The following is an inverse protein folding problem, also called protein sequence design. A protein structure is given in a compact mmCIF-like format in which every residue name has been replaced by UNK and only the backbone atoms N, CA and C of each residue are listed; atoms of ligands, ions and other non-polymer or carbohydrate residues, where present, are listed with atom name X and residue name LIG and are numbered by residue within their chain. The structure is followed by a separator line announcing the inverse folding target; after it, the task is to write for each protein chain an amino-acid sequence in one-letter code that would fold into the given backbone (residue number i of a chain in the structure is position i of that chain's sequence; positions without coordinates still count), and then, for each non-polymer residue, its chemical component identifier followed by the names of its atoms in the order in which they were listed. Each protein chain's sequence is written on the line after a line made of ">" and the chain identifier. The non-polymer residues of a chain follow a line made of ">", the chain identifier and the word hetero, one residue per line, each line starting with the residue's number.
data_IF_599517453047
#
_entry.id   IF_599517453047
#
_cell.length_a   1.000
_cell.length_b   1.000
_cell.length_c   1.000
_cell.angle_alpha   90.00
_cell.angle_beta   90.00
_cell.angle_gamma   90.00
#
_symmetry.space_group_name_H-M   'P 1'
#
loop_
_entity.id
_entity.type
_entity.pdbx_description
1 polymer ?
#
# COMPACT_ATOMS: atom_id res chain seq x y z
N UNK A 1 17.69 17.68 -11.87
CA UNK A 1 17.25 16.63 -12.45
C UNK A 1 16.39 15.38 -10.85
N UNK A 2 15.03 15.37 -10.91
CA UNK A 2 14.54 14.92 -9.76
C UNK A 2 14.74 13.18 -10.47
N UNK A 3 15.61 13.19 -9.51
CA UNK A 3 15.85 11.55 -9.56
C UNK A 3 14.69 10.63 -8.88
N UNK A 4 13.96 9.64 -10.04
CA UNK A 4 12.86 8.80 -8.79
C UNK A 4 14.03 7.73 -8.29
N UNK A 5 13.22 7.60 -7.02
CA UNK A 5 13.63 6.30 -6.46
C UNK A 5 14.16 5.41 -7.19
N UNK A 6 14.99 4.40 -6.52
CA UNK A 6 14.76 3.06 -7.01
C UNK A 6 13.89 2.21 -6.76
N UNK A 7 13.50 1.05 -7.48
CA UNK A 7 12.67 -0.14 -7.34
C UNK A 7 13.58 -0.68 -6.35
N UNK A 8 12.93 -1.62 -5.01
CA UNK A 8 13.31 -2.35 -4.72
C UNK A 8 14.12 -3.79 -5.07
N UNK A 9 15.33 -4.19 -4.84
CA UNK A 9 16.21 -5.38 -5.08
C UNK A 9 15.11 -6.56 -4.72
N UNK A 10 15.31 -7.25 -5.24
CA UNK A 10 14.07 -9.15 -5.18
C UNK A 10 15.09 -9.79 -3.88
N UNK A 11 14.92 -10.18 -2.69
CA UNK A 11 14.79 -10.51 -1.20
C UNK A 11 16.04 -11.60 -1.63
N UNK A 12 15.62 -12.20 -2.89
CA UNK A 12 16.70 -13.19 -3.25
C UNK A 12 17.77 -13.07 -4.44
N UNK A 13 17.91 -11.94 -5.00
CA UNK A 13 18.95 -11.66 -6.15
C UNK A 13 20.14 -12.35 -5.72
N UNK A 14 20.60 -13.46 -5.33
CA UNK A 14 21.93 -14.06 -5.32
C UNK A 14 21.58 -15.83 -5.61
N UNK A 15 20.56 -15.72 -5.06
CA UNK A 15 19.69 -17.38 -5.15
C UNK A 15 19.18 -17.56 -6.94
N UNK A 16 20.31 -18.28 -7.24
CA UNK A 16 19.49 -18.85 -9.02
C UNK A 16 18.93 -19.89 -8.28
N UNK A 17 17.56 -20.06 -8.82
CA UNK A 17 16.42 -21.28 -8.79
C UNK A 17 16.21 -21.94 -10.42
N UNK A 18 15.77 -22.88 -10.36
CA UNK A 18 15.00 -23.48 -11.63
C UNK A 18 14.15 -22.51 -11.82
N UNK A 19 13.43 -22.14 -10.99
CA UNK A 19 11.88 -21.25 -11.61
C UNK A 19 13.21 -19.66 -12.30
N UNK A 20 13.98 -19.24 -11.47
CA UNK A 20 14.92 -17.87 -12.15
C UNK A 20 15.30 -18.15 -13.17
N UNK A 21 15.59 -19.06 -13.61
CA UNK A 21 16.31 -19.82 -15.08
C UNK A 21 15.06 -19.78 -15.93
N UNK A 22 14.12 -20.32 -15.38
CA UNK A 22 12.93 -20.74 -16.69
C UNK A 22 11.76 -19.42 -17.26
N UNK A 23 11.58 -18.18 -15.79
CA UNK A 23 11.06 -17.75 -16.20
C UNK A 23 11.92 -15.75 -15.79
N UNK A 24 13.09 -15.86 -15.68
CA UNK A 24 13.88 -14.98 -15.21
C UNK A 24 13.75 -14.17 -13.62
N UNK A 25 14.68 -13.24 -13.46
CA UNK A 25 14.32 -13.06 -12.14
C UNK A 25 12.92 -12.39 -11.73
N UNK A 26 12.75 -12.27 -10.21
CA UNK A 26 11.59 -11.90 -10.02
C UNK A 26 11.50 -10.33 -9.64
N UNK A 27 10.25 -10.07 -10.62
CA UNK A 27 9.78 -8.38 -10.35
C UNK A 27 9.51 -8.18 -9.09
N UNK A 28 10.42 -7.12 -8.42
CA UNK A 28 9.81 -6.24 -6.88
C UNK A 28 9.34 -4.75 -7.64
N UNK A 29 8.13 -4.41 -7.23
CA UNK A 29 7.74 -2.95 -7.19
C UNK A 29 7.68 -2.43 -6.38
N UNK A 30 7.90 -1.07 -6.44
CA UNK A 30 8.10 -0.19 -5.40
C UNK A 30 7.11 -0.41 -4.42
N UNK A 31 6.82 0.28 -2.87
CA UNK A 31 5.91 -0.37 -1.95
C UNK A 31 6.23 -1.95 -1.60
N UNK A 32 6.74 -2.15 -2.35
CA UNK A 32 7.12 -4.17 -2.07
C UNK A 32 7.94 -4.43 -1.30
N UNK A 33 8.01 -5.77 -0.81
CA UNK A 33 9.58 -6.10 0.16
C UNK A 33 10.18 -4.96 1.35
N UNK A 34 8.88 -5.02 2.19
CA UNK A 34 9.37 -4.19 3.60
C UNK A 34 10.51 -5.27 4.37
N UNK A 35 11.81 -4.16 4.43
CA UNK A 35 12.91 -4.64 5.21
C UNK A 35 12.28 -5.09 6.84
N UNK A 36 11.10 -5.04 7.28
CA UNK A 36 10.74 -5.77 7.95
C UNK A 36 9.67 -6.74 8.02
N UNK A 37 10.65 -7.92 9.08
CA UNK A 37 9.73 -8.84 9.02
C UNK A 37 8.21 -8.57 10.39
N UNK A 38 7.22 -9.07 9.46
CA UNK A 38 5.87 -7.98 10.05
C UNK A 38 5.72 -9.34 11.52
N UNK A 39 6.25 -10.47 11.61
CA UNK A 39 5.81 -11.29 13.22
C UNK A 39 4.95 -11.40 13.43
N UNK A 40 3.19 -11.36 12.42
CA UNK A 40 2.23 -10.88 12.26
C UNK A 40 1.40 -11.76 13.63
N UNK A 41 2.22 -13.13 14.15
CA UNK A 41 1.72 -13.65 15.46
C UNK A 41 1.67 -13.10 16.57
N UNK A 42 2.67 -12.17 16.83
CA UNK A 42 3.30 -11.73 18.03
C UNK A 42 2.50 -10.11 18.78
N UNK A 43 1.73 -10.24 17.59
CA UNK A 43 0.23 -8.46 17.65
C UNK A 43 -0.18 -9.15 19.12
N UNK A 44 -0.43 -10.44 19.07
CA UNK A 44 -1.45 -10.77 20.29
C UNK A 44 -0.20 -10.74 21.77
N UNK A 45 0.98 -10.84 21.74
CA UNK A 45 1.51 -11.20 22.97
C UNK A 45 2.17 -9.90 23.36
N UNK A 46 1.18 -9.40 24.23
CA UNK A 46 1.10 -7.99 25.19
C UNK A 46 2.71 -7.96 25.86
N UNK A 47 3.69 -9.06 26.50
CA UNK A 47 4.82 -9.05 27.38
C UNK A 47 5.69 -8.90 25.96
N UNK A 48 5.45 -9.27 24.84
CA UNK A 48 6.67 -8.73 23.79
C UNK A 48 6.08 -7.66 23.42
N UNK A 49 5.21 -7.18 23.25
CA UNK A 49 4.84 -5.28 22.57
C UNK A 49 4.88 -4.78 24.00
N UNK A 50 4.93 -4.75 25.03
CA UNK A 50 5.37 -4.06 26.62
C UNK A 50 6.88 -3.81 25.92
N UNK A 51 7.53 -5.14 25.93
CA UNK A 51 8.86 -4.76 25.61
C UNK A 51 9.50 -4.21 24.94
N UNK A 52 8.95 -4.28 24.00
CA UNK A 52 9.11 -3.76 22.14
C UNK A 52 9.05 -2.33 22.18
N UNK A 53 7.95 -1.58 22.70
CA UNK A 53 7.69 -0.32 22.47
C UNK A 53 9.05 0.36 23.69
N UNK A 54 9.11 -0.15 24.57
CA UNK A 54 10.36 0.70 25.45
C UNK A 54 11.58 0.55 24.94
N UNK A 55 12.22 -0.36 24.11
CA UNK A 55 13.31 -0.78 23.50
C UNK A 55 13.85 0.61 22.67
N UNK A 56 15.17 0.83 23.60
CA UNK A 56 16.19 2.11 22.94
C UNK A 56 16.17 1.49 21.18
N UNK A 57 16.01 0.59 20.34
CA UNK A 57 16.50 0.50 19.42
C UNK A 57 14.71 0.94 18.20
N UNK A 58 13.44 1.01 19.19
CA UNK A 58 12.05 0.99 18.42
C UNK A 58 12.17 2.21 17.78
N UNK A 59 11.40 2.54 16.73
CA UNK A 59 11.43 3.57 16.12
C UNK A 59 9.80 3.59 15.84
N UNK A 60 9.55 4.43 15.78
CA UNK A 60 7.97 5.40 15.27
C UNK A 60 8.08 5.83 14.20
N UNK A 61 7.08 5.49 13.17
CA UNK A 61 6.59 6.28 12.16
C UNK A 61 5.38 7.42 12.31
N UNK A 62 5.09 8.63 12.72
CA UNK A 62 4.37 9.18 12.94
C UNK A 62 3.60 9.68 12.12
N UNK A 63 2.19 9.91 11.59
CA UNK A 63 1.26 9.96 10.90
C UNK A 63 0.50 10.99 11.71
N UNK A 64 0.37 12.50 11.09
CA UNK A 64 -0.69 12.97 11.08
C UNK A 64 -1.49 13.50 9.79
N UNK A 65 -2.74 12.87 10.13
CA UNK A 65 -4.02 12.58 9.07
C UNK A 65 -3.71 12.32 8.07
N UNK A 66 -2.76 10.78 8.26
CA UNK A 66 -1.70 9.63 7.04
C UNK A 66 -0.67 10.53 6.37
N UNK A 67 -0.24 11.68 6.58
CA UNK A 67 0.68 12.53 6.36
C UNK A 67 1.94 11.53 7.12
N UNK A 68 3.01 11.64 6.91
CA UNK A 68 3.96 11.32 7.50
C UNK A 68 4.94 11.76 8.20
N UNK A 69 5.54 12.16 9.37
CA UNK A 69 6.57 12.94 9.42
C UNK A 69 7.82 12.40 8.79
N UNK A 70 8.67 13.85 8.52
CA UNK A 70 9.62 13.97 7.50
C UNK A 70 10.81 14.57 7.76
N UNK A 71 11.96 14.35 7.76
CA UNK A 71 12.82 15.41 7.32
C UNK A 71 13.11 16.28 6.17
N UNK A 72 12.64 15.53 5.21
CA UNK A 72 12.61 16.37 4.39
C UNK A 72 11.70 15.36 2.90
N UNK A 73 11.30 16.32 2.33
CA UNK A 73 10.28 15.42 0.99
C UNK A 73 10.40 13.84 1.08
N UNK A 74 11.55 13.52 0.59
CA UNK A 74 12.47 11.96 0.43
C UNK A 74 12.88 11.12 1.64
N UNK A 75 13.03 11.72 2.84
CA UNK A 75 13.63 11.25 4.42
C UNK A 75 12.24 11.26 5.14
N UNK A 76 12.01 10.00 5.72
CA UNK A 76 11.12 9.17 6.90
C UNK A 76 12.08 9.89 8.26
N UNK A 77 11.35 10.70 9.31
CA UNK A 77 11.63 10.84 10.48
C UNK A 77 11.52 9.51 11.15
N UNK A 78 12.36 8.93 11.69
CA UNK A 78 11.45 7.62 12.86
C UNK A 78 12.07 7.94 14.46
N UNK A 79 10.68 8.17 14.89
CA UNK A 79 10.75 8.78 16.20
C UNK A 79 11.71 8.03 17.24
N UNK A 80 11.49 8.11 18.40
CA UNK A 80 12.13 7.32 19.51
C UNK A 80 10.84 7.44 20.74
N UNK A 81 10.67 6.60 21.10
CA UNK A 81 9.79 6.38 22.75
C UNK A 81 9.36 7.11 23.44
N UNK A 82 10.87 8.17 23.44
CA UNK A 82 11.39 9.62 25.08
C UNK A 82 10.11 10.65 24.08
N UNK A 83 10.11 10.38 22.42
CA UNK A 83 9.69 12.02 21.51
C UNK A 83 8.05 11.87 21.95
N UNK A 84 7.51 10.20 22.18
CA UNK A 84 6.18 9.84 21.83
C UNK A 84 5.70 9.66 22.91
N UNK A 85 5.89 8.95 23.92
CA UNK A 85 5.38 8.99 25.77
C UNK A 85 4.50 9.51 25.75
N UNK A 86 3.92 10.56 25.77
CA UNK A 86 2.48 11.30 25.93
C UNK A 86 1.60 10.78 25.61
N UNK A 87 1.84 10.02 24.04
CA UNK A 87 0.50 10.15 23.39
C UNK A 87 0.18 8.36 23.24
N UNK A 88 1.98 7.08 23.68
CA UNK A 88 2.05 5.84 24.04
C UNK A 88 2.46 5.81 25.61
N UNK A 89 1.52 5.26 26.51
CA UNK A 89 2.00 5.42 27.81
C UNK A 89 2.38 4.06 27.89
N UNK A 90 3.20 3.50 28.94
CA UNK A 90 4.03 2.68 29.12
C UNK A 90 3.00 1.19 29.38
N UNK A 91 2.28 1.52 30.40
CA UNK A 91 1.14 0.78 30.78
C UNK A 91 0.12 0.34 29.66
N UNK A 92 0.63 0.64 27.87
CA UNK A 92 -0.84 0.49 27.01
C UNK A 92 -0.78 -1.22 26.75
N UNK A 93 0.03 -1.89 26.82
CA UNK A 93 -0.27 -3.47 26.99
C UNK A 93 -0.79 -3.90 28.25
N UNK A 94 -0.45 -3.51 29.79
CA UNK A 94 -0.25 -4.36 30.93
C UNK A 94 -1.53 -5.01 30.80
N UNK A 95 -2.72 -4.33 30.26
CA UNK A 95 -3.94 -5.26 30.26
C UNK A 95 -4.04 -6.60 29.38
N UNK A 96 -4.71 -7.47 29.67
CA UNK A 96 -5.01 -8.59 28.19
C UNK A 96 -5.50 -8.12 27.31
N UNK A 97 -5.88 -8.13 26.14
CA UNK A 97 -6.22 -7.94 25.18
C UNK A 97 -8.72 -8.02 25.71
N UNK A 98 -8.46 -9.31 26.58
CA UNK A 98 -10.11 -9.53 26.71
C UNK A 98 -10.10 -8.59 28.27
N UNK A 99 -9.64 -8.55 28.92
CA UNK A 99 -9.82 -6.97 30.03
C UNK A 99 -9.58 -5.84 29.14
N UNK A 100 -8.98 -5.26 28.13
CA UNK A 100 -9.28 -4.42 27.79
C UNK A 100 -11.32 -4.15 26.77
N UNK A 101 -11.05 -5.35 26.63
CA UNK A 101 -12.29 -5.44 25.62
C UNK A 101 -13.64 -5.19 26.59
N UNK A 102 -13.84 -5.67 27.69
CA UNK A 102 -14.83 -6.07 28.78
C UNK A 102 -14.91 -4.90 29.33
N UNK A 103 -14.06 -3.97 29.76
CA UNK A 103 -13.73 -2.54 30.42
C UNK A 103 -13.55 -1.18 29.39
N UNK A 104 -14.02 -1.82 28.05
CA UNK A 104 -14.06 -0.74 26.68
C UNK A 104 -15.11 0.31 27.46
N UNK A 105 -14.86 1.95 27.19
CA UNK A 105 -15.52 3.18 27.47
C UNK A 105 -14.98 3.78 26.18
N UNK A 106 -16.64 3.83 25.52
CA UNK A 106 -16.11 4.60 24.04
C UNK A 106 -15.88 5.89 23.78
N UNK A 107 -16.22 7.01 25.58
CA UNK A 107 -15.48 8.37 25.78
C UNK A 107 -13.97 8.54 25.53
N UNK A 108 -13.25 7.14 25.81
CA UNK A 108 -11.75 7.95 25.92
C UNK A 108 -11.18 7.56 24.31
N UNK A 109 -10.33 8.02 23.96
CA UNK A 109 -9.49 7.98 22.82
C UNK A 109 -8.04 7.55 23.17
N UNK A 110 -7.42 6.70 22.56
CA UNK A 110 -6.35 6.32 23.08
C UNK A 110 -5.63 6.35 21.12
N UNK A 111 -4.77 6.83 21.23
CA UNK A 111 -3.82 6.96 20.09
C UNK A 111 -3.74 5.79 19.22
N UNK A 112 -3.42 5.40 18.19
CA UNK A 112 -3.61 4.61 17.33
C UNK A 112 -2.32 4.14 17.13
N UNK A 113 -2.02 3.24 17.99
CA UNK A 113 -0.23 2.33 17.46
C UNK A 113 -0.50 1.10 16.63
N UNK A 114 0.59 0.69 16.18
CA UNK A 114 0.34 -0.45 14.96
C UNK A 114 2.02 -1.34 15.24
N UNK A 115 1.90 -1.98 15.63
CA UNK A 115 3.16 -2.86 15.14
C UNK A 115 3.13 -3.22 13.89
N UNK A 116 4.57 -2.66 13.45
CA UNK A 116 4.49 -3.18 11.71
C UNK A 116 5.67 -4.39 11.79
N UNK A 117 6.50 -4.69 12.50
CA UNK A 117 7.40 -5.61 12.63
C UNK A 117 8.69 -5.45 13.13
N UNK A 118 9.84 -6.39 12.95
CA UNK A 118 11.49 -6.15 13.31
C UNK A 118 12.26 -6.30 12.56
N UNK A 119 13.01 -4.66 12.75
CA UNK A 119 14.30 -5.16 11.46
C UNK A 119 15.12 -5.89 11.83
N UNK A 120 15.11 -7.24 11.08
CA UNK A 120 16.14 -8.18 11.47
C UNK A 120 17.44 -8.02 11.07
N UNK A 121 17.67 -6.96 10.87
CA UNK A 121 19.45 -6.71 10.35
C UNK A 121 19.81 -6.15 11.68
N UNK A 122 19.02 -5.80 12.26
CA UNK A 122 19.65 -4.90 13.59
C UNK A 122 19.71 -5.73 14.59
N UNK A 123 20.51 -6.73 14.48
CA UNK A 123 20.76 -8.08 15.19
C UNK A 123 21.76 -7.31 16.64
N UNK A 124 22.47 -6.23 16.40
CA UNK A 124 23.66 -6.32 17.48
C UNK A 124 23.01 -5.41 18.92
N UNK A 125 22.00 -4.67 17.93
CA UNK A 125 20.99 -3.31 19.21
C UNK A 125 19.64 -3.26 18.88
N UNK A 126 19.32 -4.31 18.46
CA UNK A 126 17.92 -4.83 18.69
C UNK A 126 17.49 -5.35 19.66
N UNK A 127 16.13 -5.46 19.65
CA UNK A 127 15.31 -6.54 21.06
C UNK A 127 15.17 -7.74 20.30
N UNK A 128 16.10 -8.54 21.76
CA UNK A 128 15.81 -9.99 21.55
C UNK A 128 14.97 -11.03 22.54
N UNK A 129 13.66 -11.26 21.41
CA UNK A 129 12.77 -12.26 21.86
C UNK A 129 12.36 -13.65 21.63
N UNK A 130 12.75 -14.69 22.59
CA UNK A 130 12.75 -16.08 21.99
C UNK A 130 13.89 -16.35 20.97
N UNK A 131 14.01 -16.24 19.75
CA UNK A 131 14.56 -16.52 18.78
C UNK A 131 14.37 -15.42 18.10
N UNK A 132 13.70 -14.52 18.02
CA UNK A 132 13.99 -13.60 16.82
C UNK A 132 14.41 -12.09 17.11
N UNK A 133 15.67 -11.16 16.32
CA UNK A 133 16.29 -10.37 17.26
C UNK A 133 16.16 -9.55 16.07
N UNK A 134 15.72 -8.38 16.34
CA UNK A 134 15.56 -6.84 15.37
C UNK A 134 15.11 -5.55 16.23
N UNK A 135 15.31 -4.55 15.64
CA UNK A 135 14.62 -3.16 16.15
C UNK A 135 13.26 -3.08 15.70
N UNK A 136 12.59 -2.91 16.45
CA UNK A 136 10.93 -2.63 16.69
C UNK A 136 10.45 -1.44 15.86
N UNK A 137 9.29 -1.72 14.95
CA UNK A 137 8.34 -0.97 14.48
C UNK A 137 7.31 -0.29 14.77
N UNK A 138 6.84 0.73 15.22
CA UNK A 138 5.87 1.17 14.84
C UNK A 138 5.21 1.91 14.31
N UNK A 139 3.86 2.03 13.83
CA UNK A 139 3.32 3.18 13.37
C UNK A 139 2.52 4.43 14.63
N UNK A 140 2.37 5.29 14.19
CA UNK A 140 1.37 6.03 15.85
C UNK A 140 0.34 7.27 15.30
N UNK A 141 -0.42 7.09 15.12
CA UNK A 141 -1.03 8.38 14.81
C UNK A 141 -1.24 9.63 15.70
N UNK A 142 -0.75 10.70 15.52
CA UNK A 142 -0.63 12.07 16.42
C UNK A 142 -1.44 13.10 16.14
N UNK A 143 -2.42 12.36 15.12
CA UNK A 143 -3.67 13.59 14.70
C UNK A 143 -4.55 13.69 16.16
N UNK A 144 -4.74 15.40 16.56
CA UNK A 144 -5.74 15.49 17.48
C UNK A 144 -6.86 15.58 17.20
N UNK A 145 -6.84 14.42 17.79
CA UNK A 145 -9.00 14.04 18.11
C UNK A 145 -9.45 13.07 18.75
N UNK A 146 -10.67 13.07 18.90
CA UNK A 146 -11.03 12.62 20.35
C UNK A 146 -11.40 13.27 21.56
N UNK A 147 -10.97 13.02 23.18
CA UNK A 147 -10.94 13.25 23.94
C UNK A 147 -9.78 14.54 24.04
N UNK A 148 -9.75 15.40 24.95
CA UNK A 148 -9.16 16.80 25.00
C UNK A 148 -7.61 16.20 25.26
N UNK A 149 -7.54 15.38 26.59
CA UNK A 149 -6.31 14.53 26.72
C UNK A 149 -5.30 14.17 25.18
N UNK A 150 -5.90 13.37 24.93
CA UNK A 150 -5.33 13.04 23.70
C UNK A 150 -4.90 14.17 22.48
N UNK A 151 -6.04 14.71 22.55
CA UNK A 151 -5.77 16.23 21.84
C UNK A 151 -4.54 16.90 22.08
N UNK A 152 -4.40 17.25 23.20
CA UNK A 152 -3.28 17.92 24.18
C UNK A 152 -1.93 16.85 24.08
N UNK A 153 -1.59 16.15 24.37
CA UNK A 153 -0.73 15.42 24.15
C UNK A 153 -0.25 15.37 22.68
N UNK A 154 -1.34 15.35 21.63
CA UNK A 154 -0.78 14.81 20.49
C UNK A 154 -0.41 16.72 19.65
N UNK A 155 -0.99 17.29 20.38
CA UNK A 155 -0.30 18.98 19.79
C UNK A 155 1.02 19.22 20.38
N UNK A 156 1.00 18.28 21.76
CA UNK A 156 2.72 18.63 22.11
C UNK A 156 3.91 17.95 21.49
N UNK A 157 3.01 16.47 21.04
CA UNK A 157 4.14 15.62 20.47
C UNK A 157 4.07 16.49 18.90
N UNK A 158 3.24 16.81 18.45
CA UNK A 158 3.31 17.85 17.18
C UNK A 158 4.45 18.42 16.75
N UNK A 159 4.38 19.70 17.86
CA UNK A 159 4.91 20.69 18.15
C UNK A 159 6.28 20.36 18.68
N UNK A 160 6.90 20.17 19.32
CA UNK A 160 7.90 19.07 19.96
C UNK A 160 8.86 18.93 18.26
N UNK A 161 7.92 17.83 17.68
CA UNK A 161 8.92 17.61 16.53
C UNK A 161 8.97 18.61 14.94
N UNK A 162 8.03 19.79 14.98
CA UNK A 162 7.86 20.85 14.55
C UNK A 162 8.90 21.83 14.99
N UNK A 163 9.66 22.29 16.06
CA UNK A 163 10.64 22.43 17.00
C UNK A 163 12.08 21.96 16.49
N UNK A 164 12.10 20.73 16.10
CA UNK A 164 13.18 20.16 15.53
C UNK A 164 13.46 20.23 14.18
N UNK A 165 12.63 21.47 13.33
CA UNK A 165 12.46 21.21 11.94
C UNK A 165 11.97 20.50 11.27
N UNK A 166 11.03 19.65 11.38
CA UNK A 166 10.88 18.46 11.07
C UNK A 166 9.07 18.91 10.24
N UNK A 167 8.62 18.28 9.46
CA UNK A 167 7.69 18.72 8.68
C UNK A 167 6.44 17.13 8.54
N UNK A 168 5.33 17.23 8.98
CA UNK A 168 4.50 16.49 8.16
C UNK A 168 3.96 16.48 7.06
N UNK A 169 4.50 15.86 5.81
CA UNK A 169 4.60 16.11 4.80
C UNK A 169 2.81 15.47 3.52
N UNK A 170 2.75 16.61 3.45
CA UNK A 170 1.17 16.47 2.79
C UNK A 170 1.07 16.21 1.57
N UNK A 171 1.28 14.89 0.56
CA UNK A 171 1.03 14.73 -0.53
C UNK A 171 -0.50 13.42 -0.90
N UNK A 172 -1.01 14.25 -1.68
CA UNK A 172 -1.80 12.84 -2.19
C UNK A 172 -1.48 11.49 -2.45
N UNK A 173 0.10 11.63 -2.97
CA UNK A 173 0.72 10.57 -3.09
C UNK A 173 1.84 10.61 -3.07
N UNK A 174 3.15 9.83 -1.79
CA UNK A 174 4.30 10.03 -1.90
C UNK A 174 5.14 9.00 -2.37
N UNK A 175 5.71 9.29 -3.45
CA UNK A 175 6.93 8.30 -4.29
C UNK A 175 8.58 8.59 -4.04
N UNK A 176 8.47 9.31 -3.28
CA UNK A 176 9.59 10.06 -3.52
C UNK A 176 10.76 9.41 -2.57
N UNK A 177 10.09 8.65 -1.74
CA UNK A 177 10.78 7.90 -0.33
C UNK A 177 12.22 6.70 -1.24
N UNK A 178 13.11 6.15 -0.15
CA UNK A 178 13.93 5.40 -0.54
C UNK A 178 12.49 4.25 -0.59
N UNK A 179 12.95 2.88 -1.61
CA UNK A 179 12.61 1.55 -1.82
C UNK A 179 12.05 1.14 -0.58
N UNK A 180 12.90 0.79 0.49
CA UNK A 180 12.50 0.51 2.22
C UNK A 180 11.50 1.08 3.12
N UNK A 181 11.82 2.69 2.81
CA UNK A 181 11.17 3.62 3.66
C UNK A 181 9.44 3.55 3.05
N UNK A 182 9.73 3.43 1.47
CA UNK A 182 8.56 3.17 0.75
C UNK A 182 7.89 2.00 1.55
N UNK A 183 8.15 1.16 1.59
CA UNK A 183 6.97 -0.25 1.76
C UNK A 183 7.11 0.07 3.29
N UNK A 184 7.45 0.51 4.40
CA UNK A 184 7.32 0.83 5.37
C UNK A 184 5.94 1.75 5.69
N UNK A 185 5.80 2.28 4.94
CA UNK A 185 5.12 3.52 5.19
C UNK A 185 3.81 3.14 4.56
N UNK A 186 3.96 2.91 3.36
CA UNK A 186 2.91 1.83 2.43
C UNK A 186 1.68 1.01 3.67
N UNK A 187 3.12 0.40 4.19
CA UNK A 187 2.19 -0.54 5.48
C UNK A 187 1.67 0.52 6.61
N UNK A 188 2.25 0.88 6.98
CA UNK A 188 1.73 2.34 8.29
C UNK A 188 0.51 2.90 7.99
N UNK A 189 0.55 3.37 6.43
CA UNK A 189 -0.22 4.04 6.05
C UNK A 189 -1.45 3.44 5.88
N UNK A 190 -1.38 2.70 4.68
CA UNK A 190 -2.68 1.44 4.76
C UNK A 190 -3.87 0.86 6.28
N UNK A 191 -3.05 0.60 6.70
CA UNK A 191 -3.42 -0.29 8.36
C UNK A 191 -3.78 1.27 9.08
N UNK A 192 -3.23 1.88 9.08
CA UNK A 192 -3.96 3.71 9.98
C UNK A 192 -4.91 4.68 9.07
N UNK A 193 -5.34 4.09 8.03
CA UNK A 193 -6.12 4.57 7.18
C UNK A 193 -7.28 3.57 6.72
N UNK A 194 -7.41 2.15 7.17
CA UNK A 194 -8.36 1.45 7.49
C UNK A 194 -8.63 1.54 9.21
N UNK A 195 -7.98 2.06 10.25
CA UNK A 195 -8.33 1.77 11.50
C UNK A 195 -9.51 3.36 11.90
N UNK A 196 -8.62 4.23 11.22
CA UNK A 196 -9.67 5.95 10.86
C UNK A 196 -10.64 5.60 10.27
N UNK A 197 -11.01 4.93 9.51
CA UNK A 197 -12.20 4.27 8.53
C UNK A 197 -12.96 3.99 9.69
N UNK A 198 -12.76 2.17 9.95
CA UNK A 198 -13.38 1.56 11.09
C UNK A 198 -13.72 1.24 11.91
N UNK A 199 -13.92 2.56 12.43
CA UNK A 199 -14.23 3.22 14.19
C UNK A 199 -15.50 2.64 14.44
N UNK A 200 -15.97 1.88 13.62
CA UNK A 200 -17.70 1.53 14.09
C UNK A 200 -17.58 0.03 13.64
N UNK A 201 -18.48 -0.75 13.90
CA UNK A 201 -18.67 -1.87 13.87
C UNK A 201 -20.12 -1.75 12.49
N UNK A 202 -19.62 -2.31 11.42
CA UNK A 202 -19.80 -2.51 10.13
C UNK A 202 -21.65 -3.61 10.41
N UNK A 203 -21.80 -4.05 11.23
CA UNK A 203 -23.05 -5.06 11.36
C UNK A 203 -24.03 -4.31 12.56
N UNK A 204 -23.21 -3.78 13.63
CA UNK A 204 -24.68 -3.32 14.44
C UNK A 204 -24.43 -1.60 15.09
N UNK A 205 -23.26 -1.03 14.16
CA UNK A 205 -23.35 0.59 14.17
C UNK A 205 -22.45 1.13 15.47
N UNK A 206 -22.06 0.01 16.47
CA UNK A 206 -21.51 0.72 17.59
C UNK A 206 -19.62 0.76 17.50
N UNK A 207 -19.43 1.80 18.52
CA UNK A 207 -18.11 1.84 18.17
C UNK A 207 -17.13 0.60 18.53
N UNK A 208 -16.29 0.58 17.78
CA UNK A 208 -15.13 -0.74 17.81
C UNK A 208 -13.83 -0.28 18.41
N UNK A 209 -12.73 -1.45 18.88
CA UNK A 209 -11.81 -1.13 19.57
C UNK A 209 -10.54 -1.15 18.46
N UNK A 210 -9.56 -0.93 18.03
CA UNK A 210 -7.89 -1.49 17.93
C UNK A 210 -7.89 -2.34 18.68
N UNK A 211 -7.59 -3.54 18.42
CA UNK A 211 -6.63 -4.99 18.85
C UNK A 211 -5.46 -5.58 18.15
N UNK A 212 -4.98 -6.21 18.49
CA UNK A 212 -3.75 -6.60 17.61
C UNK A 212 -3.05 -5.97 17.64
N UNK A 213 -2.64 -5.18 18.26
CA UNK A 213 -1.12 -4.00 17.60
C UNK A 213 -2.15 -3.37 16.70
N UNK A 214 -3.32 -2.78 16.52
CA UNK A 214 -3.58 -1.83 14.78
C UNK A 214 -4.23 -3.02 13.99
N UNK A 215 -4.18 -4.39 14.10
CA UNK A 215 -4.37 -5.03 12.82
C UNK A 215 -5.68 -5.85 13.05
N UNK A 216 -6.59 -5.54 13.95
CA UNK A 216 -7.74 -6.01 14.05
C UNK A 216 -8.69 -5.03 14.67
N UNK A 217 -9.95 -4.81 14.52
CA UNK A 217 -11.06 -4.02 14.73
C UNK A 217 -11.84 -5.16 15.94
N UNK A 218 -12.23 -5.03 17.00
CA UNK A 218 -13.00 -6.01 17.70
C UNK A 218 -14.57 -4.78 18.11
N UNK A 219 -15.36 -5.62 18.01
CA UNK A 219 -16.67 -4.97 18.61
C UNK A 219 -16.62 -5.33 20.18
N UNK A 220 -16.65 -4.54 21.19
CA UNK A 220 -16.93 -4.67 22.71
C UNK A 220 -17.99 -5.02 23.02
N UNK A 221 -18.48 -5.95 23.93
CA UNK A 221 -19.78 -6.61 24.41
C UNK A 221 -20.79 -5.67 25.36
N UNK A 222 -19.81 -5.00 25.56
CA UNK A 222 -19.64 -4.05 26.87
C UNK A 222 -19.73 -2.63 26.38
N UNK A 223 -20.07 -1.51 26.86
CA UNK A 223 -19.21 -0.27 26.85
C UNK A 223 -19.77 0.58 27.74
N UNK A 224 -18.93 1.05 29.07
CA UNK A 224 -19.21 1.77 30.22
C UNK A 224 -19.58 3.22 30.40
N UNK A 225 -19.43 3.90 28.73
CA UNK A 225 -20.19 4.67 28.36
C UNK A 225 -21.65 5.09 28.40
N UNK A 226 -22.08 3.76 27.98
CA UNK A 226 -23.85 3.62 28.18
C UNK A 226 -24.50 3.70 29.50
N UNK A 227 -24.13 3.57 30.54
CA UNK A 227 -24.16 3.58 31.67
C UNK A 227 -24.86 4.47 32.24
N UNK A 228 -23.23 5.85 31.90
CA UNK A 228 -23.82 7.06 32.08
C UNK A 228 -25.15 7.79 31.22
N UNK A 229 -25.47 7.59 29.95
CA UNK A 229 -26.85 7.76 29.32
C UNK A 229 -27.84 6.88 29.86
N UNK A 230 -27.57 6.15 31.17
CA UNK A 230 -28.74 5.51 31.53
C UNK A 230 -29.20 4.41 30.61
N UNK A 231 -28.93 3.78 30.15
CA UNK A 231 -28.51 2.56 28.94
C UNK A 231 -27.78 1.35 30.10
N UNK A 232 -28.04 0.24 29.44
CA UNK A 232 -27.57 -0.97 29.86
C UNK A 232 -26.01 -0.92 29.35
N UNK A 233 -24.90 -1.21 29.99
CA UNK A 233 -23.63 -1.77 29.44
C UNK A 233 -23.55 -2.35 28.42
N UNK A 234 -24.34 -3.84 28.74
CA UNK A 234 -24.44 -4.70 27.74
C UNK A 234 -24.75 -4.33 26.25
N UNK A 235 -24.15 -4.43 25.71
CA UNK A 235 -24.72 -4.27 24.00
C UNK A 235 -25.46 -5.69 23.09
N UNK A 236 -26.46 -5.22 22.25
CA UNK A 236 -26.85 -5.77 21.77
C UNK A 236 -26.18 -7.20 21.05
N UNK A 237 -26.83 -8.50 21.05
CA UNK A 237 -26.01 -9.58 20.35
C UNK A 237 -25.09 -8.93 18.60
N UNK A 238 -24.08 -9.23 18.57
CA UNK A 238 -23.31 -9.47 17.41
C UNK A 238 -22.59 -10.09 17.16
N UNK A 239 -22.89 -10.60 15.25
CA UNK A 239 -22.58 -11.79 15.00
C UNK A 239 -20.68 -11.43 14.80
N UNK A 240 -20.05 -10.06 14.91
CA UNK A 240 -18.91 -10.39 14.53
C UNK A 240 -18.19 -10.18 15.90
N UNK A 241 -18.86 -10.75 17.12
CA UNK A 241 -17.99 -11.20 18.58
C UNK A 241 -18.22 -12.87 18.42
N UNK A 242 -19.13 -13.63 17.50
CA UNK A 242 -18.97 -15.01 17.67
C UNK A 242 -18.88 -15.59 16.29
N UNK A 243 -18.51 -15.18 15.43
CA UNK A 243 -17.73 -15.52 14.06
C UNK A 243 -16.90 -14.65 13.90
N UNK A 244 -16.09 -15.40 12.83
CA UNK A 244 -14.86 -14.84 11.55
C UNK A 244 -15.44 -14.06 11.25
N UNK A 245 -15.39 -12.65 11.12
CA UNK A 245 -15.68 -11.50 10.05
C UNK A 245 -14.24 -10.62 9.37
N UNK A 246 -14.45 -10.54 8.40
CA UNK A 246 -13.98 -9.79 7.30
C UNK A 246 -14.02 -8.47 7.82
N UNK A 247 -15.05 -8.05 8.61
CA UNK A 247 -15.00 -6.26 9.14
C UNK A 247 -14.35 -6.50 10.53
N UNK A 248 -13.63 -7.36 11.27
CA UNK A 248 -13.17 -7.53 12.31
C UNK A 248 -11.29 -7.07 11.47
N UNK A 249 -11.11 -7.32 10.21
CA UNK A 249 -9.57 -6.79 9.32
C UNK A 249 -9.70 -6.13 8.80
N UNK A 250 -8.30 -5.68 8.62
CA UNK A 250 -7.56 -4.61 7.51
C UNK A 250 -8.09 -5.09 6.01
N UNK A 251 -8.49 -4.24 4.81
CA UNK A 251 -8.89 -4.57 3.51
C UNK A 251 -8.03 -4.39 2.73
N UNK A 252 -7.26 -5.14 1.48
CA UNK A 252 -7.27 -4.65 0.82
C UNK A 252 -7.39 -5.18 -0.82
N UNK A 253 -7.70 -4.20 -1.71
CA UNK A 253 -9.07 -4.35 -2.94
C UNK A 253 -7.92 -4.71 -3.78
N UNK A 254 -8.18 -5.47 -4.33
CA UNK A 254 -7.42 -6.19 -5.60
C UNK A 254 -7.84 -5.34 -7.04
N UNK A 255 -7.31 -5.00 -7.45
CA UNK A 255 -7.16 -4.07 -8.89
C UNK A 255 -6.51 -4.97 -9.98
N UNK A 256 -6.51 -5.04 -10.99
CA UNK A 256 -5.35 -5.27 -12.21
C UNK A 256 -5.29 -4.11 -12.56
N UNK A 257 -4.69 -4.11 -13.74
CA UNK A 257 -3.70 -3.74 -14.33
C UNK A 257 -2.46 -3.94 -15.12
N UNK A 258 -2.98 -3.71 -16.83
CA UNK A 258 -2.60 -4.42 -17.45
C UNK A 258 -2.26 -3.68 -18.79
N UNK A 259 -0.83 -4.36 -19.48
CA UNK A 259 -0.21 -4.06 -20.76
C UNK A 259 -0.88 -4.53 -21.84
N UNK A 260 -1.71 -4.03 -23.08
CA UNK A 260 -1.83 -4.77 -23.88
C UNK A 260 -1.28 -4.78 -25.26
N UNK A 261 -0.91 -5.70 -25.59
CA UNK A 261 -0.13 -6.14 -26.78
C UNK A 261 -1.73 -6.13 -28.03
N UNK A 262 -1.15 -5.53 -29.07
CA UNK A 262 -1.52 -5.74 -30.39
C UNK A 262 -1.04 -7.71 -30.76
N UNK A 263 -2.21 -7.62 -32.03
CA UNK A 263 -2.27 -8.91 -32.30
C UNK A 263 -0.65 -9.34 -32.90
N UNK A 264 0.15 -8.31 -33.67
CA UNK A 264 1.18 -8.59 -33.83
C UNK A 264 2.73 -8.06 -33.12
N UNK A 265 2.04 -7.94 -32.14
CA UNK A 265 2.92 -7.63 -30.66
C UNK A 265 3.44 -6.22 -30.87
N UNK A 266 3.28 -5.52 -32.22
CA UNK A 266 3.96 -4.56 -32.75
C UNK A 266 3.62 -2.95 -31.83
N UNK A 267 2.10 -2.81 -31.38
CA UNK A 267 1.59 -1.95 -30.23
C UNK A 267 1.27 -2.19 -28.98
N UNK A 268 1.34 -1.09 -27.92
CA UNK A 268 0.62 -1.08 -26.99
C UNK A 268 -0.47 -0.48 -26.72
N UNK A 269 -1.53 -1.03 -26.28
CA UNK A 269 -2.54 -0.28 -26.28
C UNK A 269 -2.68 0.48 -24.65
N UNK A 270 -2.43 2.29 -24.62
CA UNK A 270 -2.67 2.96 -23.55
C UNK A 270 -3.87 3.85 -23.35
N UNK A 271 -4.29 4.13 -22.26
CA UNK A 271 -5.48 5.34 -22.01
C UNK A 271 -5.02 6.19 -21.34
N UNK A 272 -5.60 6.92 -20.89
CA UNK A 272 -5.50 8.39 -20.45
C UNK A 272 -7.28 8.80 -20.28
N UNK A 273 -7.30 9.42 -18.70
CA UNK A 273 -8.29 9.77 -18.00
C UNK A 273 -8.27 10.94 -18.57
N UNK A 274 -9.56 12.13 -18.90
CA UNK A 274 -9.51 13.57 -18.49
C UNK A 274 -9.00 14.02 -17.26
N UNK A 275 -8.44 13.67 -16.15
CA UNK A 275 -7.92 14.44 -15.79
C UNK A 275 -6.18 14.43 -15.51
N UNK A 276 -6.07 13.48 -16.97
CA UNK A 276 -4.57 13.21 -16.80
C UNK A 276 -3.74 14.64 -17.64
N UNK A 277 -2.45 15.30 -17.53
CA UNK A 277 -1.73 15.87 -17.93
C UNK A 277 -1.74 15.51 -19.78
N UNK A 278 -1.73 16.58 -20.48
CA UNK A 278 -1.46 16.37 -22.19
C UNK A 278 -0.31 15.29 -22.20
N UNK A 279 -0.82 14.43 -23.16
CA UNK A 279 -0.25 13.14 -23.95
C UNK A 279 0.18 12.52 -22.81
N UNK A 280 -0.04 12.41 -21.49
CA UNK A 280 0.35 11.51 -20.46
C UNK A 280 -0.64 9.96 -20.65
N UNK A 281 -0.12 8.89 -20.64
CA UNK A 281 -1.08 7.85 -20.90
C UNK A 281 -0.52 6.63 -19.68
N UNK A 282 -1.35 5.60 -19.61
CA UNK A 282 -1.51 4.51 -18.90
C UNK A 282 -1.55 3.09 -19.29
N UNK A 283 -1.08 2.22 -18.86
CA UNK A 283 -2.16 0.89 -18.77
C UNK A 283 -3.03 1.20 -18.22
N UNK A 284 -4.13 0.32 -18.38
CA UNK A 284 -5.81 0.23 -18.65
C UNK A 284 -5.60 -0.57 -16.57
N UNK A 285 -6.45 0.08 -15.63
CA UNK A 285 -6.62 -0.65 -15.05
C UNK A 285 -7.86 -0.87 -13.93
N UNK A 286 -8.32 -1.52 -13.18
CA UNK A 286 -9.87 -2.17 -13.15
C UNK A 286 -9.71 -2.42 -11.52
N UNK A 287 -11.25 -2.27 -10.75
CA UNK A 287 -11.54 -3.50 -9.67
C UNK A 287 -11.77 -4.64 -10.27
N UNK A 288 -11.35 -5.86 -9.21
CA UNK A 288 -11.80 -7.06 -9.27
C UNK A 288 -13.43 -7.17 -9.25
N UNK A 289 -14.43 -7.79 -9.65
CA UNK A 289 -15.06 -8.12 -9.04
C UNK A 289 -15.39 -9.40 -7.86
N UNK A 290 -16.36 -9.44 -7.12
CA UNK A 290 -16.74 -10.41 -6.45
C UNK A 290 -16.97 -12.04 -7.60
N UNK A 291 -16.37 -12.84 -6.85
CA UNK A 291 -16.13 -14.18 -7.75
C UNK A 291 -15.53 -14.29 -9.11
N UNK A 292 -14.98 -12.85 -9.51
CA UNK A 292 -14.50 -13.05 -10.72
C UNK A 292 -12.54 -13.40 -10.17
N UNK A 293 -12.05 -14.10 -11.65
CA UNK A 293 -10.67 -14.19 -11.50
C UNK A 293 -9.80 -13.11 -12.20
N UNK A 294 -8.30 -13.14 -11.57
CA UNK A 294 -7.66 -12.38 -12.34
C UNK A 294 -7.46 -12.18 -13.82
N UNK A 295 -7.35 -12.90 -14.78
CA UNK A 295 -7.95 -13.20 -15.87
C UNK A 295 -8.90 -12.71 -16.44
N UNK A 296 -10.31 -12.82 -15.95
CA UNK A 296 -11.68 -12.37 -16.65
C UNK A 296 -11.76 -10.82 -15.92
N UNK A 297 -11.22 -10.56 -15.18
CA UNK A 297 -11.15 -9.01 -14.34
C UNK A 297 -10.26 -8.15 -15.58
N UNK A 298 -9.24 -8.17 -16.01
CA UNK A 298 -8.25 -7.77 -17.28
C UNK A 298 -9.00 -8.17 -18.64
N UNK A 299 -9.81 -8.93 -18.66
CA UNK A 299 -10.79 -9.46 -19.92
C UNK A 299 -11.94 -8.42 -19.94
N UNK A 300 -12.58 -8.22 -18.87
CA UNK A 300 -14.21 -7.37 -18.28
C UNK A 300 -13.36 -6.07 -18.85
N UNK A 301 -12.39 -5.74 -17.97
CA UNK A 301 -12.23 -4.23 -17.82
C UNK A 301 -11.70 -3.62 -18.99
N UNK A 302 -10.80 -4.17 -20.16
CA UNK A 302 -10.18 -3.77 -21.59
C UNK A 302 -11.17 -3.64 -22.55
N UNK A 303 -12.62 -5.17 -22.40
CA UNK A 303 -13.34 -4.67 -22.99
C UNK A 303 -14.34 -3.60 -23.08
N UNK A 304 -14.78 -3.25 -21.11
CA UNK A 304 -15.60 -2.23 -20.90
C UNK A 304 -14.61 -0.77 -21.18
N UNK A 305 -13.86 -0.44 -20.84
CA UNK A 305 -13.12 0.77 -21.12
C UNK A 305 -12.53 0.98 -22.75
N UNK A 306 -12.35 -0.05 -23.27
CA UNK A 306 -11.43 0.05 -24.84
C UNK A 306 -11.99 -0.55 -25.52
N UNK A 307 -13.33 -1.47 -25.62
CA UNK A 307 -13.59 -2.43 -26.54
C UNK A 307 -13.10 -3.73 -27.34
N UNK A 308 -11.88 -3.53 -26.72
CA UNK A 308 -10.66 -4.03 -27.45
C UNK A 308 -10.56 -5.35 -26.79
N UNK A 309 -10.96 -7.15 -27.58
CA UNK A 309 -11.23 -8.45 -26.80
C UNK A 309 -9.46 -9.26 -26.72
N UNK A 310 -9.06 -9.45 -25.72
CA UNK A 310 -8.28 -10.24 -25.14
C UNK A 310 -8.09 -11.76 -25.47
N UNK A 311 -7.19 -12.32 -25.97
CA UNK A 311 -6.78 -14.02 -25.58
C UNK A 311 -6.01 -14.03 -24.49
N UNK A 312 -4.54 -14.34 -24.43
CA UNK A 312 -4.35 -14.70 -23.00
C UNK A 312 -3.59 -13.55 -22.21
N UNK A 313 -3.89 -13.73 -20.93
CA UNK A 313 -3.52 -13.35 -20.00
C UNK A 313 -1.83 -13.76 -19.56
N UNK A 314 -1.18 -13.10 -19.41
CA UNK A 314 -0.15 -13.31 -17.82
C UNK A 314 -0.19 -12.50 -17.21
N UNK A 315 -0.21 -12.98 -15.75
CA UNK A 315 -0.05 -12.44 -14.30
C UNK A 315 1.31 -12.15 -14.31
N UNK A 316 2.01 -10.80 -14.23
CA UNK A 316 3.28 -10.26 -14.66
C UNK A 316 4.04 -10.03 -13.03
N UNK A 317 3.58 -9.18 -12.39
CA UNK A 317 3.89 -9.06 -10.83
C UNK A 317 2.77 -8.15 -10.29
N UNK A 318 2.97 -8.25 -9.01
CA UNK A 318 2.07 -6.95 -8.44
C UNK A 318 2.43 -5.44 -7.13
N UNK A 319 2.42 -4.99 -6.96
CA UNK A 319 2.45 -3.55 -6.16
C UNK A 319 1.38 -3.25 -5.46
N UNK A 320 1.93 -3.60 -4.10
CA UNK A 320 0.59 -2.51 -2.88
C UNK A 320 0.39 -1.18 -3.68
N UNK A 321 -0.07 -0.32 -3.41
CA UNK A 321 -0.85 1.18 -3.75
C UNK A 321 -1.27 1.12 -2.26
N UNK A 322 -1.08 2.22 -1.37
CA UNK A 322 -1.54 2.28 -0.13
C UNK A 322 -2.67 3.81 -0.12
N UNK A 323 -3.61 3.89 -0.97
CA UNK A 323 -3.91 5.53 -1.46
C UNK A 323 -5.30 4.63 -1.94
N UNK A 324 -6.35 4.09 -1.34
CA UNK A 324 -6.23 3.63 0.06
C UNK A 324 -5.61 2.43 0.16
N UNK A 325 -5.77 1.21 0.04
CA UNK A 325 -5.42 0.21 0.46
C UNK A 325 -5.78 -0.88 -0.77
N UNK A 326 -5.20 -0.53 -1.77
CA UNK A 326 -5.17 -1.11 -3.15
C UNK A 326 -4.29 -2.43 -3.27
N UNK A 327 -4.31 -3.19 -3.80
CA UNK A 327 -3.14 -4.34 -4.18
C UNK A 327 -3.32 -4.47 -5.78
N UNK A 328 -2.16 -3.62 -6.39
CA UNK A 328 -2.19 -3.60 -8.14
C UNK A 328 -2.08 -5.25 -8.63
N UNK A 329 -2.33 -5.78 -9.09
CA UNK A 329 -2.08 -6.82 -9.88
C UNK A 329 -1.76 -6.82 -11.83
N UNK A 330 -0.33 -6.57 -11.77
CA UNK A 330 -0.11 -6.23 -12.77
C UNK A 330 -0.56 -7.66 -13.98
N UNK A 331 -0.76 -7.19 -14.76
CA UNK A 331 -0.62 -8.63 -16.30
C UNK A 331 -0.14 -7.80 -17.23
N UNK A 332 0.07 -8.61 -18.29
CA UNK A 332 0.40 -8.77 -19.69
C UNK A 332 -0.75 -9.18 -20.75
N UNK A 333 -0.87 -8.59 -21.41
CA UNK A 333 -2.32 -9.76 -22.36
C UNK A 333 -2.24 -9.27 -23.61
N UNK A 334 -2.67 -10.09 -24.56
CA UNK A 334 -2.77 -10.10 -26.38
C UNK A 334 -4.03 -9.92 -26.07
N UNK A 335 -4.33 -8.86 -27.08
CA UNK A 335 -5.42 -9.15 -28.42
C UNK A 335 -5.72 -10.40 -29.14
N UNK A 336 -7.23 -10.76 -29.66
CA UNK A 336 -6.81 -12.40 -29.52
C UNK A 336 -7.62 -12.61 -31.27
N UNK A 337 -7.65 -11.37 -32.31
CA UNK A 337 -7.86 -11.23 -33.41
C UNK A 337 -7.66 -10.04 -34.18
N UNK A 338 -7.12 -9.37 -35.28
CA UNK A 338 -7.04 -8.24 -35.70
C UNK A 338 -8.45 -7.35 -36.13
N UNK A 339 -9.63 -8.43 -36.06
CA UNK A 339 -10.43 -7.48 -35.74
C UNK A 339 -11.22 -6.70 -34.41
N UNK A 340 -10.46 -7.17 -33.38
CA UNK A 340 -10.74 -7.28 -32.37
C UNK A 340 -9.87 -6.19 -31.92
N UNK A 341 -8.83 -5.37 -32.44
CA UNK A 341 -8.38 -4.36 -31.92
C UNK A 341 -8.86 -2.70 -32.02
N UNK A 342 -9.83 -2.85 -32.77
CA UNK A 342 -10.94 -1.47 -32.77
C UNK A 342 -11.29 -1.18 -31.55
N UNK A 343 -10.62 0.57 -31.16
CA UNK A 343 -11.04 0.88 -30.01
C UNK A 343 -12.72 1.15 -30.08
N UNK A 344 -12.98 1.14 -28.54
CA UNK A 344 -14.46 1.66 -28.56
C UNK A 344 -14.74 2.09 -27.31
N UNK A 345 -15.02 3.26 -27.14
CA UNK A 345 -14.88 4.23 -25.55
C UNK A 345 -16.37 4.60 -25.25
N UNK A 346 -17.13 3.58 -25.42
CA UNK A 346 -18.53 4.12 -25.47
C UNK A 346 -19.50 3.29 -24.47
N UNK A 347 -18.71 1.95 -23.78
CA UNK A 347 -19.73 0.81 -23.22
C UNK A 347 -19.19 1.60 -22.05
N UNK A 348 -17.65 2.23 -21.51
CA UNK A 348 -17.29 3.24 -19.88
C UNK A 348 -17.02 4.07 -20.72
N UNK A 349 -17.70 5.63 -19.91
CA UNK A 349 -16.81 6.60 -20.41
C UNK A 349 -15.55 7.10 -19.32
N UNK A 350 -15.28 6.06 -19.14
CA UNK A 350 -14.16 6.47 -17.72
C UNK A 350 -13.03 7.26 -18.67
N UNK A 351 -12.45 6.63 -19.48
CA UNK A 351 -11.23 7.17 -20.47
C UNK A 351 -12.10 8.50 -21.25
N UNK A 352 -11.01 9.52 -21.39
CA UNK A 352 -10.79 10.48 -21.91
C UNK A 352 -10.38 9.84 -23.64
N UNK A 353 -9.19 8.97 -23.95
CA UNK A 353 -8.59 8.62 -24.71
C UNK A 353 -7.88 7.36 -24.56
N UNK A 354 -7.81 6.42 -25.79
CA UNK A 354 -7.30 5.55 -25.85
C UNK A 354 -6.79 5.12 -27.24
N UNK A 355 -5.15 4.71 -27.25
CA UNK A 355 -4.32 4.64 -28.39
C UNK A 355 -3.39 3.28 -28.45
N UNK A 356 -3.39 3.23 -29.54
CA UNK A 356 -2.33 1.90 -29.90
C UNK A 356 -1.16 2.98 -29.78
N UNK A 357 0.07 2.41 -29.42
CA UNK A 357 1.43 3.33 -29.31
C UNK A 357 2.27 2.07 -30.06
N UNK A 358 3.23 2.80 -30.83
CA UNK A 358 4.50 1.75 -31.55
C UNK A 358 5.43 1.56 -30.65
N UNK A 359 6.00 0.03 -30.19
CA UNK A 359 7.10 -0.02 -29.20
C UNK A 359 8.07 0.88 -29.52
N UNK A 360 8.41 1.48 -30.68
CA UNK A 360 9.51 2.42 -31.08
C UNK A 360 9.06 3.75 -30.58
N UNK A 361 7.95 4.16 -30.22
CA UNK A 361 7.26 5.38 -29.79
C UNK A 361 7.22 5.13 -27.91
N UNK A 362 6.45 4.15 -27.94
CA UNK A 362 7.01 3.71 -26.30
C UNK A 362 8.20 3.76 -25.81
N UNK A 363 9.39 2.99 -26.09
CA UNK A 363 10.53 2.94 -25.77
C UNK A 363 10.93 4.60 -25.82
N UNK A 364 10.89 5.24 -27.14
CA UNK A 364 11.67 6.55 -26.84
C UNK A 364 10.80 7.38 -25.67
N UNK A 365 9.54 7.33 -25.22
CA UNK A 365 8.56 7.59 -24.25
C UNK A 365 9.14 7.00 -22.59
N UNK A 366 9.92 6.32 -22.76
CA UNK A 366 10.33 5.51 -21.25
C UNK A 366 11.97 5.90 -21.49
N UNK A 367 12.28 6.53 -22.50
CA UNK A 367 13.71 7.27 -21.98
C UNK A 367 13.59 9.29 -21.73
N UNK A 368 12.76 10.02 -22.59
CA UNK A 368 12.45 11.19 -22.42
C UNK A 368 10.86 11.96 -21.91
N UNK A 369 10.28 10.51 -21.79
CA UNK A 369 8.92 11.00 -21.44
C UNK A 369 8.27 10.45 -20.08
N UNK A 370 9.10 9.82 -19.33
CA UNK A 370 8.70 9.66 -18.17
C UNK A 370 8.67 10.65 -16.90
N UNK A 371 7.42 10.63 -16.13
CA UNK A 371 7.13 11.67 -14.92
C UNK A 371 5.84 11.32 -14.00
N UNK A 372 6.02 11.39 -12.60
CA UNK A 372 4.49 11.67 -11.77
C UNK A 372 3.93 12.22 -12.71
N UNK A 373 2.57 11.65 -11.69
CA UNK A 373 1.56 12.23 -12.35
C UNK A 373 1.13 13.79 -11.19
N UNK A 374 0.96 14.98 -12.43
CA UNK A 374 1.40 16.24 -11.96
C UNK A 374 3.08 16.97 -12.22
N UNK A 375 3.74 16.43 -12.62
CA UNK A 375 4.86 16.49 -12.90
C UNK A 375 5.10 17.26 -13.90
N UNK A 376 6.05 18.34 -14.29
CA UNK A 376 6.16 18.57 -15.50
C UNK A 376 7.28 17.63 -16.69
N UNK A 377 6.99 17.58 -17.77
CA UNK A 377 7.87 16.33 -18.75
C UNK A 377 9.38 16.61 -18.28
N UNK A 378 9.83 15.93 -18.44
CA UNK A 378 11.61 16.05 -18.83
C UNK A 378 12.05 17.21 -19.44
N UNK A 379 13.55 17.65 -19.19
CA UNK A 379 14.19 18.27 -19.80
C UNK A 379 14.30 18.38 -21.36
N UNK A 380 14.30 17.09 -21.44
CA UNK A 380 14.63 15.73 -22.72
C UNK A 380 13.35 15.96 -23.88
N UNK A 381 11.80 15.87 -22.98
CA UNK A 381 11.28 15.80 -23.74
C UNK A 381 10.63 16.64 -24.74
N UNK A 382 9.93 15.76 -25.92
CA UNK A 382 9.55 16.44 -27.31
C UNK A 382 8.19 16.48 -27.28
N UNK A 383 8.14 18.22 -27.51
CA UNK A 383 6.80 18.24 -27.09
C UNK A 383 5.59 18.17 -27.93
N UNK A 384 4.49 17.17 -27.72
CA UNK A 384 3.47 16.49 -28.56
C UNK A 384 4.06 15.05 -28.50
N UNK A 385 5.12 14.48 -27.84
CA UNK A 385 5.27 13.08 -27.60
C UNK A 385 4.62 12.25 -26.98
N UNK A 386 4.47 10.99 -26.22
CA UNK A 386 3.85 10.62 -25.82
C UNK A 386 4.68 10.59 -24.04
N UNK A 387 4.04 10.48 -22.77
CA UNK A 387 4.60 10.86 -21.53
C UNK A 387 3.76 9.26 -20.73
N UNK A 388 4.84 8.75 -19.93
CA UNK A 388 4.35 7.96 -19.40
C UNK A 388 4.60 8.16 -17.83
N UNK A 389 4.14 6.75 -17.10
CA UNK A 389 3.84 6.72 -15.31
C UNK A 389 5.68 6.66 -15.14
N UNK A 390 5.85 7.00 -13.61
CA UNK A 390 7.47 7.04 -13.49
C UNK A 390 7.94 5.72 -13.44
N UNK A 391 9.36 5.28 -13.40
CA UNK A 391 9.71 3.93 -13.24
C UNK A 391 9.20 3.28 -12.03
N UNK A 392 9.22 4.01 -11.02
CA UNK A 392 8.19 3.29 -9.79
C UNK A 392 7.04 2.81 -9.54
N UNK A 393 6.22 3.09 -10.84
CA UNK A 393 4.81 2.55 -10.66
C UNK A 393 4.91 1.39 -11.48
N UNK A 394 3.80 0.87 -11.48
CA UNK A 394 3.83 -0.64 -11.78
C UNK A 394 3.54 -0.85 -13.50
N UNK A 395 2.48 0.23 -13.91
CA UNK A 395 2.29 0.44 -15.10
C UNK A 395 3.63 0.60 -15.98
N UNK A 396 4.86 1.53 -15.81
CA UNK A 396 5.62 1.79 -16.43
C UNK A 396 6.18 0.16 -16.05
N UNK A 397 6.65 -0.65 -15.39
CA UNK A 397 7.40 -1.69 -15.56
C UNK A 397 6.36 -2.58 -16.50
N UNK A 398 5.34 -2.77 -16.15
CA UNK A 398 4.43 -4.16 -17.62
C UNK A 398 4.88 -3.48 -18.97
N UNK A 399 4.90 -2.42 -19.54
CA UNK A 399 5.31 -1.43 -20.02
C UNK A 399 6.82 -1.92 -21.00
N UNK A 400 7.49 -1.47 -19.87
CA UNK A 400 9.10 -2.06 -20.43
C UNK A 400 8.93 -3.76 -20.33
N UNK A 401 8.44 -4.42 -19.70
CA UNK A 401 8.13 -5.94 -19.88
C UNK A 401 7.62 -6.20 -21.17
N UNK A 402 6.47 -5.41 -21.49
CA UNK A 402 5.56 -5.87 -22.52
C UNK A 402 6.54 -5.54 -23.90
N UNK A 403 7.43 -4.79 -23.91
CA UNK A 403 8.06 -4.47 -24.78
C UNK A 403 9.16 -5.12 -25.13
N UNK A 404 9.79 -5.40 -23.96
CA UNK A 404 11.53 -6.42 -24.52
C UNK A 404 10.63 -7.68 -24.19
N UNK A 405 10.23 -8.17 -25.21
CA UNK A 405 10.04 -9.58 -24.41
C UNK A 405 10.82 -10.71 -24.93
N UNK A 406 11.77 -11.02 -24.54
CA UNK A 406 12.62 -12.06 -24.43
C UNK A 406 11.69 -13.30 -23.35
N UNK A 407 10.80 -12.66 -22.18
CA UNK A 407 9.93 -12.93 -21.53
C UNK A 407 9.07 -14.08 -22.03
N UNK A 408 8.58 -14.33 -23.36
CA UNK A 408 7.77 -14.85 -24.35
C UNK A 408 9.01 -16.07 -25.21
N UNK A 409 9.82 -15.76 -25.43
CA UNK A 409 10.85 -16.67 -26.05
C UNK A 409 11.61 -17.41 -24.84
N UNK A 410 10.54 -19.07 -25.26
CA UNK A 410 11.38 -20.07 -24.42
C UNK A 410 12.48 -20.46 -25.28
N UNK A 411 13.78 -20.18 -24.48
CA UNK A 411 15.21 -20.08 -24.92
C UNK A 411 15.28 -21.05 -26.59
N UNK A 412 15.83 -20.44 -27.37
CA UNK A 412 15.76 -20.92 -28.39
C UNK A 412 17.02 -21.76 -28.83
N UNK A 413 17.49 -22.39 -27.89
CA UNK A 413 18.90 -22.95 -27.35
C UNK A 413 18.50 -23.98 -27.11
N UNK A 414 17.27 -24.55 -26.88
CA UNK A 414 17.25 -26.36 -26.41
C UNK A 414 16.98 -27.42 -27.74
N UNK A 415 17.48 -27.56 -28.57
CA UNK A 415 17.48 -28.95 -29.32
C UNK A 415 18.89 -28.71 -30.23
N UNK A 416 20.06 -29.51 -30.19
CA UNK A 416 20.78 -30.56 -31.04
C UNK A 416 19.47 -31.03 -31.55
#
# INVERSE_FOLDING_TARGET
>A
MTSHPQIPTPAHTQAESMLSRQFGRETVNYFSSSPLNRLSFLRTEHAFLSAAIRHPSTRFVLLKDLAPLTKSPSELYYAHYNEVEKLVPETIYDKTEEETIKEYDSRKTTAQLIFLGLDESRKQDGLAWKIYTGAPFFALDVTPKGDEEQQTNSKAVISAMEEKGLSFFQSRVVMTFSADEAAIYAQSRALMDWNNRNSFCGTCGHPTLSVNSGTKRACPPTDVARVAEGKPAERPACNTRTTLSNLSFPRTDPTIIVAVLSTDAKRVLLGRSKRYPPNWYSTLAGFIEPAESVEDAVRREVWEEAGVTLSRVIIHSSQPWPYPANLMIGAIAQVSDPAHETINLSHDPELEDAKWFDVEEVEEALRIGVSALGDKAGPEYKEGGLRLPPPTAIANQLIRAAINMDLLAGDKTSKM
#
